data_IF_560779454357
#
_entry.id   IF_560779454357
#
_cell.length_a   1.000
_cell.length_b   1.000
_cell.length_c   1.000
_cell.angle_alpha   90.00
_cell.angle_beta   90.00
_cell.angle_gamma   90.00
#
_symmetry.space_group_name_H-M   'P 1'
#
loop_
_entity.id
_entity.type
_entity.pdbx_description
1 polymer ?
#
# COMPACT_ATOMS: atom_id res chain seq x y z
N UNK A 1 6.60 -24.67 -18.52
CA UNK A 1 5.68 -23.37 -18.88
C UNK A 1 5.50 -22.85 -17.51
N UNK A 2 6.62 -21.94 -17.02
CA UNK A 2 6.10 -21.09 -15.85
C UNK A 2 4.90 -20.40 -16.02
N UNK A 3 3.58 -20.49 -14.84
CA UNK A 3 2.10 -19.85 -14.73
C UNK A 3 2.71 -18.54 -14.05
N UNK A 4 2.31 -17.84 -15.17
CA UNK A 4 3.10 -15.92 -15.02
C UNK A 4 1.51 -15.52 -13.83
N UNK A 5 0.65 -16.00 -13.45
CA UNK A 5 -0.30 -15.35 -12.95
C UNK A 5 0.31 -14.33 -11.49
N UNK A 6 0.42 -13.26 -11.77
CA UNK A 6 0.26 -12.65 -10.22
C UNK A 6 -0.59 -13.17 -9.18
N UNK A 7 -0.04 -12.93 -8.06
CA UNK A 7 -0.30 -14.28 -7.02
C UNK A 7 -1.38 -13.16 -6.73
N UNK A 8 -2.26 -13.96 -6.86
CA UNK A 8 -4.04 -14.22 -6.67
C UNK A 8 -4.03 -13.63 -5.34
N UNK A 9 -5.14 -12.17 -5.37
CA UNK A 9 -5.54 -11.52 -4.36
C UNK A 9 -5.04 -11.18 -2.88
N UNK A 10 -3.46 -10.42 -2.88
CA UNK A 10 -2.85 -9.96 -1.80
C UNK A 10 -4.21 -9.10 -0.83
N UNK A 11 -4.03 -9.37 0.60
CA UNK A 11 -4.69 -8.78 0.97
C UNK A 11 -4.67 -7.19 1.24
N UNK A 12 -3.38 -6.66 0.47
CA UNK A 12 -2.69 -5.53 0.55
C UNK A 12 -3.78 -4.14 0.67
N UNK A 13 -4.61 -4.19 0.08
CA UNK A 13 -5.88 -3.08 -0.07
C UNK A 13 -6.73 -3.31 0.86
N UNK A 14 -7.16 -4.75 1.64
CA UNK A 14 -7.74 -4.49 2.78
C UNK A 14 -6.38 -4.25 4.20
N UNK A 15 -5.62 -4.91 4.04
CA UNK A 15 -4.98 -4.40 5.33
C UNK A 15 -4.71 -3.13 5.14
N UNK A 16 -4.30 -2.10 4.42
CA UNK A 16 -3.97 -0.89 4.44
C UNK A 16 -5.38 -0.10 4.57
N UNK A 17 -6.13 -0.73 4.03
CA UNK A 17 -7.53 0.10 4.07
C UNK A 17 -7.78 0.06 5.42
N UNK A 18 -7.85 -0.88 6.14
CA UNK A 18 -8.23 -0.87 7.45
C UNK A 18 -6.94 -0.42 8.33
N UNK A 19 -6.33 -0.25 8.03
CA UNK A 19 -5.03 0.15 8.70
C UNK A 19 -4.96 2.06 8.82
N UNK A 20 -5.61 2.52 8.31
CA UNK A 20 -5.76 4.13 8.15
C UNK A 20 -7.39 4.55 8.92
N UNK A 21 -8.10 3.57 8.54
CA UNK A 21 -9.58 3.34 9.17
C UNK A 21 -9.46 2.88 10.90
N UNK A 22 -8.85 1.97 11.25
CA UNK A 22 -8.81 1.32 12.68
C UNK A 22 -7.58 1.57 13.31
N UNK A 23 -6.97 3.10 13.48
CA UNK A 23 -5.72 2.98 13.84
C UNK A 23 -5.27 2.82 15.47
N UNK A 24 -6.42 2.26 16.09
CA UNK A 24 -6.17 1.59 17.60
C UNK A 24 -5.74 -0.04 18.27
N UNK A 25 -6.13 -0.64 17.26
CA UNK A 25 -6.09 -2.12 18.14
C UNK A 25 -5.25 -3.13 17.32
N UNK A 26 -4.99 -3.44 16.53
CA UNK A 26 -4.33 -4.79 15.64
C UNK A 26 -3.09 -4.03 15.68
N UNK A 27 -2.64 -3.39 15.00
CA UNK A 27 -1.23 -3.07 14.69
C UNK A 27 -0.42 -1.42 15.14
N UNK A 28 -1.27 -1.29 16.46
CA UNK A 28 -0.67 0.02 17.19
C UNK A 28 0.79 0.31 17.46
N UNK A 29 1.78 -0.74 17.62
CA UNK A 29 3.08 -0.65 17.99
C UNK A 29 3.86 -0.72 16.73
N UNK A 30 2.91 -0.88 15.19
CA UNK A 30 3.55 -0.75 13.94
C UNK A 30 3.71 0.87 13.73
N UNK A 31 2.56 1.10 13.94
CA UNK A 31 2.19 2.53 13.95
C UNK A 31 2.70 3.72 14.87
N UNK A 32 3.15 3.24 15.73
CA UNK A 32 3.49 3.86 16.70
C UNK A 32 3.98 5.70 16.92
N UNK A 33 3.89 6.38 16.95
CA UNK A 33 4.63 7.73 16.64
C UNK A 33 4.96 7.93 14.77
N UNK A 34 3.87 7.50 14.39
CA UNK A 34 3.62 8.01 13.20
C UNK A 34 2.81 8.82 12.98
N UNK A 35 3.24 10.10 12.29
CA UNK A 35 1.98 10.98 11.42
C UNK A 35 1.66 11.37 10.57
N UNK A 36 0.84 11.91 10.33
CA UNK A 36 0.47 12.75 8.39
C UNK A 36 0.24 11.44 7.72
N UNK A 37 -0.63 10.29 8.57
CA UNK A 37 -0.96 9.24 7.58
C UNK A 37 -1.78 9.32 6.08
N UNK A 38 -1.78 8.47 5.73
CA UNK A 38 -1.98 8.61 4.19
C UNK A 38 -2.51 7.11 3.00
N UNK A 39 -3.22 6.81 2.84
CA UNK A 39 -3.56 6.04 2.44
C UNK A 39 -2.84 5.76 0.81
N UNK A 40 -1.92 5.21 0.42
CA UNK A 40 -1.53 5.23 -0.79
C UNK A 40 -1.55 3.90 -2.22
N UNK A 41 -2.12 4.04 -2.79
CA UNK A 41 -2.38 2.83 -4.00
C UNK A 41 -1.17 3.33 -5.01
N UNK A 42 -0.75 2.28 -5.71
CA UNK A 42 0.39 2.41 -6.57
C UNK A 42 0.90 1.03 -7.58
N UNK A 43 1.43 1.10 -8.21
CA UNK A 43 2.86 -0.43 -8.68
C UNK A 43 3.66 -0.21 -8.07
N UNK A 44 4.14 -1.32 -7.90
CA UNK A 44 5.38 -2.00 -7.60
C UNK A 44 5.91 -2.55 -8.61
N UNK A 45 7.18 -3.01 -8.52
CA UNK A 45 7.85 -4.25 -9.37
C UNK A 45 8.31 -5.25 -8.33
N UNK A 46 7.44 -6.96 -8.44
CA UNK A 46 7.98 -7.52 -7.82
C UNK A 46 9.95 -7.93 -8.03
N UNK A 47 10.56 -8.90 -6.91
CA UNK A 47 11.18 -9.62 -6.63
C UNK A 47 11.24 -10.71 -6.67
N UNK A 48 12.81 -11.19 -7.09
CA UNK A 48 12.67 -12.93 -7.00
C UNK A 48 12.16 -13.42 -7.54
N UNK A 49 11.22 -14.83 -7.03
CA UNK A 49 10.43 -15.48 -7.73
C UNK A 49 9.03 -14.53 -9.16
N UNK A 50 8.75 -13.24 -9.03
CA UNK A 50 7.79 -12.28 -9.70
C UNK A 50 9.03 -11.55 -10.41
N UNK A 51 9.97 -11.04 -10.31
CA UNK A 51 11.39 -10.44 -10.85
C UNK A 51 10.82 -9.79 -12.31
N UNK A 52 10.29 -8.53 -11.54
CA UNK A 52 10.32 -7.61 -13.10
C UNK A 52 8.55 -7.64 -13.89
N UNK A 53 7.81 -8.41 -12.74
CA UNK A 53 6.05 -8.47 -13.50
C UNK A 53 5.64 -7.29 -12.40
N UNK A 54 5.21 -6.26 -13.03
CA UNK A 54 4.16 -4.95 -12.03
C UNK A 54 3.06 -5.99 -11.88
N UNK A 55 3.02 -5.13 -10.23
CA UNK A 55 1.39 -5.17 -10.26
C UNK A 55 0.50 -4.26 -9.13
N UNK A 56 -0.71 -3.89 -8.67
CA UNK A 56 -1.14 -2.80 -8.40
C UNK A 56 -0.89 -3.21 -6.32
N UNK A 57 -0.41 -2.32 -5.76
CA UNK A 57 -0.25 -2.90 -4.18
C UNK A 57 -1.41 -1.62 -3.36
N UNK A 58 -0.94 -1.57 -2.15
CA UNK A 58 -1.43 -0.56 -1.18
C UNK A 58 -0.74 -0.49 0.08
N UNK A 59 -0.35 0.53 0.71
CA UNK A 59 0.32 1.02 1.70
C UNK A 59 0.31 2.24 2.87
N UNK A 60 0.53 2.28 3.80
CA UNK A 60 0.51 3.40 4.21
C UNK A 60 1.70 3.96 4.23
N UNK A 61 1.81 5.80 4.03
CA UNK A 61 2.69 6.73 4.27
C UNK A 61 2.58 7.24 5.20
N UNK A 62 3.27 7.49 6.34
CA UNK A 62 3.39 8.63 7.22
C UNK A 62 4.98 9.53 7.25
N UNK A 63 4.56 10.39 8.61
CA UNK A 63 6.07 10.66 9.04
C UNK A 63 6.35 10.35 10.45
N UNK A 64 7.83 10.22 10.65
CA UNK A 64 8.47 9.60 11.78
C UNK A 64 9.44 9.99 12.61
N UNK A 65 9.83 10.63 13.12
CA UNK A 65 10.69 11.41 13.59
C UNK A 65 11.36 12.50 12.63
N UNK A 66 10.50 13.31 11.82
CA UNK A 66 10.57 14.00 10.51
C UNK A 66 10.98 13.03 9.53
N UNK A 67 11.10 12.06 9.28
CA UNK A 67 11.33 11.29 8.14
C UNK A 67 10.09 10.49 7.56
N UNK A 68 10.11 10.64 6.27
CA UNK A 68 9.14 9.99 5.71
C UNK A 68 8.75 8.51 5.89
N UNK A 69 7.92 7.70 6.36
CA UNK A 69 8.09 6.35 6.20
C UNK A 69 6.76 5.27 5.45
N UNK A 70 6.82 3.95 5.30
CA UNK A 70 6.32 3.61 4.56
C UNK A 70 5.42 2.15 6.31
N UNK A 71 4.75 2.01 5.72
CA UNK A 71 4.20 0.72 6.79
C UNK A 71 3.27 -0.09 5.83
N UNK A 72 3.74 -1.38 5.53
CA UNK A 72 3.15 -2.26 4.42
C UNK A 72 2.84 -3.93 5.43
N UNK A 73 1.91 -4.36 5.84
CA UNK A 73 1.90 -5.57 7.12
C UNK A 73 1.04 -6.46 6.32
N UNK A 74 0.66 -6.50 4.39
CA UNK A 74 0.56 -7.24 3.71
C UNK A 74 1.06 -8.62 3.13
N UNK A 75 0.29 -9.54 2.63
CA UNK A 75 1.09 -10.87 2.22
C UNK A 75 1.48 -11.58 3.18
N UNK A 76 1.61 -11.63 4.63
CA UNK A 76 2.36 -12.22 5.77
C UNK A 76 3.22 -11.52 6.02
N UNK A 77 3.95 -10.42 5.10
CA UNK A 77 4.90 -9.43 5.60
C UNK A 77 4.63 -8.37 6.39
N UNK A 78 6.26 -7.95 6.70
CA UNK A 78 6.10 -6.76 7.32
C UNK A 78 7.48 -5.81 7.13
N UNK A 79 6.81 -4.87 6.45
CA UNK A 79 7.62 -3.83 6.60
C UNK A 79 7.35 -2.23 7.28
N UNK A 80 8.33 -1.57 8.00
CA UNK A 80 8.27 -0.70 8.37
C UNK A 80 9.71 0.16 8.48
N UNK A 81 9.67 0.76 7.72
CA UNK A 81 10.83 1.50 7.35
C UNK A 81 10.70 3.21 5.88
N UNK A 82 11.72 4.00 5.76
CA UNK A 82 12.35 5.10 5.42
C UNK A 82 11.59 4.15 3.99
N UNK A 83 10.75 5.67 3.07
CA UNK A 83 9.63 5.71 2.14
C UNK A 83 10.92 5.67 0.75
N UNK A 84 11.60 6.10 0.79
CA UNK A 84 12.84 6.32 -0.21
C UNK A 84 13.45 4.58 -0.28
N UNK A 85 13.90 3.72 0.52
CA UNK A 85 14.02 2.98 0.67
C UNK A 85 13.26 1.42 -0.08
N UNK A 86 12.06 1.68 0.62
CA UNK A 86 10.45 1.08 -0.10
C UNK A 86 10.29 1.11 -1.61
N UNK A 87 10.75 2.89 -1.81
CA UNK A 87 10.16 3.08 -3.55
C UNK A 87 11.27 2.64 -4.64
N UNK A 88 12.35 2.48 -4.05
CA UNK A 88 13.55 1.66 -4.36
C UNK A 88 13.55 0.52 -4.69
N UNK A 89 13.02 -0.03 -3.79
CA UNK A 89 13.47 -1.41 -3.45
C UNK A 89 11.81 -2.00 -4.82
N UNK A 90 10.74 -1.57 -4.69
CA UNK A 90 9.55 -1.61 -5.16
C UNK A 90 10.00 -1.66 -6.72
N UNK A 91 10.73 -0.64 -7.25
CA UNK A 91 10.69 0.64 -8.87
C UNK A 91 9.17 1.46 -8.59
N UNK A 92 8.60 2.07 -7.41
CA UNK A 92 7.62 2.72 -7.34
C UNK A 92 8.17 4.00 -7.63
N UNK A 93 7.33 4.48 -9.10
CA UNK A 93 7.33 5.67 -9.67
C UNK A 93 6.25 6.98 -8.88
N UNK A 94 6.78 7.74 -8.07
CA UNK A 94 5.95 8.56 -7.08
C UNK A 94 4.69 9.34 -7.70
N UNK A 95 4.66 9.51 -9.08
CA UNK A 95 4.13 10.25 -9.93
C UNK A 95 2.42 9.37 -10.17
N UNK A 96 3.02 8.25 -9.96
CA UNK A 96 2.01 7.04 -10.44
C UNK A 96 0.96 6.35 -9.51
N UNK A 97 1.74 6.58 -7.92
CA UNK A 97 0.95 6.86 -6.19
C UNK A 97 -0.12 7.61 -6.35
N UNK A 98 -1.30 6.97 -5.82
CA UNK A 98 -2.70 7.88 -5.62
C UNK A 98 -2.72 7.90 -3.95
N UNK A 99 -2.89 8.97 -3.77
CA UNK A 99 -3.16 9.07 -1.72
C UNK A 99 -4.03 9.92 -1.55
N UNK A 100 -4.71 9.46 -0.60
CA UNK A 100 -5.93 9.60 -0.09
C UNK A 100 -5.65 9.76 1.72
N UNK A 101 -6.44 10.87 2.29
CA UNK A 101 -6.28 11.23 3.60
C UNK A 101 -7.27 9.98 4.13
N UNK A 102 -7.31 9.96 5.57
CA UNK A 102 -8.04 9.09 6.27
C UNK A 102 -9.74 9.33 6.11
N UNK A 103 -10.19 10.44 5.96
CA UNK A 103 -11.61 10.93 5.23
C UNK A 103 -11.47 10.46 3.98
N UNK A 104 -10.90 10.98 2.90
CA UNK A 104 -11.23 10.18 1.34
C UNK A 104 -11.31 8.89 1.23
N UNK A 105 -10.47 7.83 1.68
CA UNK A 105 -10.16 6.74 1.83
C UNK A 105 -11.09 6.23 2.50
N UNK A 106 -12.04 6.49 3.29
CA UNK A 106 -13.52 6.18 4.25
C UNK A 106 -14.60 6.24 3.12
N UNK A 107 -14.36 7.17 2.80
CA UNK A 107 -15.44 8.23 1.97
C UNK A 107 -15.41 7.09 0.28
N UNK A 108 -14.62 6.70 -0.04
CA UNK A 108 -14.72 5.90 -1.30
C UNK A 108 -14.61 4.06 -0.94
N UNK A 109 -14.12 3.79 0.16
CA UNK A 109 -14.27 2.62 0.62
C UNK A 109 -16.21 2.67 0.69
N UNK A 110 -16.61 3.58 1.12
CA UNK A 110 -18.04 3.36 1.60
C UNK A 110 -18.94 3.52 0.07
N UNK A 111 -18.63 4.21 -0.70
CA UNK A 111 -18.88 4.63 -2.64
C UNK A 111 -18.83 3.06 -2.91
N UNK A 112 -17.54 2.75 -3.08
CA UNK A 112 -17.65 1.51 -3.83
C UNK A 112 -17.53 0.14 -3.00
N UNK A 113 -18.00 0.30 -2.68
CA UNK A 113 -18.18 -1.36 -1.41
C UNK A 113 -16.42 -2.16 -1.22
N UNK A 114 -15.29 -1.41 -1.92
CA UNK A 114 -14.05 -2.19 -1.71
C UNK A 114 -13.24 -1.19 -1.75
N UNK A 115 -11.69 -1.91 -1.20
CA UNK A 115 -10.69 -1.03 -0.41
C UNK A 115 -10.01 -0.43 -1.66
N UNK A 116 -10.56 -0.47 -2.73
CA UNK A 116 -9.42 -0.38 -3.65
C UNK A 116 -8.86 -1.24 -4.87
N UNK A 117 -7.86 -1.18 -5.69
CA UNK A 117 -8.25 -0.10 -6.41
C UNK A 117 -8.83 0.86 -7.11
N UNK A 118 -8.87 2.76 -6.68
CA UNK A 118 -9.86 3.61 -6.94
C UNK A 118 -9.81 4.34 -8.21
N UNK A 119 -8.24 4.40 -8.59
CA UNK A 119 -8.10 5.61 -9.70
C UNK A 119 -6.60 5.15 -10.18
N UNK A 120 -6.10 5.82 -11.25
CA UNK A 120 -4.84 5.78 -11.53
C UNK A 120 -4.57 4.58 -12.09
N UNK A 121 -2.98 4.78 -12.55
CA UNK A 121 -2.56 3.34 -13.02
C UNK A 121 -2.17 2.14 -12.41
N UNK A 122 -2.27 2.07 -10.70
CA UNK A 122 -2.55 1.05 -10.06
C UNK A 122 -4.40 0.29 -10.26
N UNK A 123 -5.08 1.56 -10.55
CA UNK A 123 -6.84 0.75 -10.86
C UNK A 123 -6.75 -0.06 -12.61
N UNK A 124 -5.75 0.17 -13.33
CA UNK A 124 -5.85 -0.30 -15.09
C UNK A 124 -5.20 -1.71 -14.61
N UNK A 125 -4.04 -1.54 -13.67
CA UNK A 125 -3.51 -2.92 -13.44
C UNK A 125 -3.81 -3.72 -12.77
N UNK A 126 -5.13 -3.32 -11.86
CA UNK A 126 -5.82 -4.22 -11.15
C UNK A 126 -6.88 -5.21 -11.47
N UNK A 127 -7.19 -4.80 -12.72
CA UNK A 127 -8.28 -5.98 -13.45
C UNK A 127 -8.19 -6.73 -13.88
#
# INVERSE_FOLDING_TARGET
MTDNTLPSGGDCFQVAGQLIVRCRDIHAQSTKGVTDKVLAHGVVTGQGPVSGIRFSHAWIEGVKNGISVVIDLSNGQRFVGPRALYYAIGQIEPKEVCRYSKEVARAKMLQTEHYGPWEGEVARLGL
#
